data_IF_183134909511
#
_entry.id   IF_183134909511
#
_cell.length_a   1.000
_cell.length_b   1.000
_cell.length_c   1.000
_cell.angle_alpha   90.00
_cell.angle_beta   90.00
_cell.angle_gamma   90.00
#
_symmetry.space_group_name_H-M   'P 1'
#
loop_
_entity.id
_entity.type
_entity.pdbx_description
1 polymer ?
#
# COMPACT_ATOMS: atom_id res chain seq x y z
N UNK A 1 7.66 -8.55 -1.79
CA UNK A 1 7.28 -9.78 -0.83
C UNK A 1 7.18 -11.07 -1.77
N UNK A 2 7.32 -11.99 -1.04
CA UNK A 2 7.12 -13.65 -1.91
C UNK A 2 5.77 -13.91 -2.29
N UNK A 3 5.11 -14.48 -3.19
CA UNK A 3 3.85 -14.94 -2.87
C UNK A 3 3.95 -15.95 -4.00
N UNK A 4 4.08 -17.11 -3.61
CA UNK A 4 4.14 -18.11 -3.82
C UNK A 4 5.19 -18.30 -4.86
N UNK A 5 5.39 -18.68 -6.21
CA UNK A 5 6.44 -18.38 -6.90
C UNK A 5 6.85 -17.05 -7.50
N UNK A 6 5.77 -16.06 -7.05
CA UNK A 6 5.85 -14.68 -7.65
C UNK A 6 6.44 -13.81 -6.80
N UNK A 7 7.20 -12.46 -7.12
CA UNK A 7 7.60 -11.54 -6.04
C UNK A 7 6.95 -10.25 -6.75
N UNK A 8 6.20 -9.49 -5.70
CA UNK A 8 6.24 -8.41 -5.26
C UNK A 8 7.39 -7.03 -4.98
N UNK A 9 7.37 -6.02 -5.74
CA UNK A 9 8.42 -5.19 -5.55
C UNK A 9 7.61 -3.50 -5.63
N UNK A 10 8.79 -2.49 -4.71
CA UNK A 10 8.45 -1.49 -5.02
C UNK A 10 7.59 -0.91 -6.50
N UNK A 11 7.04 0.16 -6.90
CA UNK A 11 6.25 0.71 -7.82
C UNK A 11 5.50 -0.41 -8.88
N UNK A 12 5.09 -1.62 -8.25
CA UNK A 12 4.59 -2.34 -8.72
C UNK A 12 2.69 -1.96 -8.59
N UNK A 13 1.97 -2.34 -9.70
CA UNK A 13 0.74 -1.54 -9.81
C UNK A 13 -0.20 -2.27 -8.72
N UNK A 14 -1.28 -2.28 -8.50
CA UNK A 14 -2.26 -2.67 -7.54
C UNK A 14 -2.35 -3.74 -8.61
N UNK A 15 -2.93 -4.32 -9.73
CA UNK A 15 -3.26 -5.18 -10.05
C UNK A 15 -1.96 -5.95 -10.93
N UNK A 16 -0.72 -5.71 -10.99
CA UNK A 16 0.15 -6.72 -11.16
C UNK A 16 0.41 -7.51 -9.34
N UNK A 17 0.21 -6.54 -8.08
CA UNK A 17 0.22 -7.42 -6.99
C UNK A 17 -0.68 -8.41 -6.92
N UNK A 18 -2.08 -8.21 -7.36
CA UNK A 18 -3.23 -8.92 -6.97
C UNK A 18 -3.42 -10.30 -8.42
N UNK A 19 -2.81 -10.10 -8.94
CA UNK A 19 -2.62 -11.11 -10.22
C UNK A 19 -1.09 -11.87 -9.66
N UNK A 20 -0.17 -11.31 -8.85
CA UNK A 20 1.32 -12.25 -8.42
C UNK A 20 0.72 -12.76 -7.54
N UNK A 21 -0.47 -12.50 -6.32
CA UNK A 21 -0.75 -12.81 -4.92
C UNK A 21 -1.96 -13.64 -5.23
N UNK A 22 -2.83 -13.28 -5.72
CA UNK A 22 -4.16 -13.31 -5.58
C UNK A 22 -4.96 -11.88 -4.99
N UNK A 23 -6.78 -12.11 -4.17
CA UNK A 23 -6.74 -11.01 -3.49
C UNK A 23 -6.28 -11.21 -2.18
N UNK A 24 -6.17 -10.00 -1.34
CA UNK A 24 -5.97 -9.57 -0.22
C UNK A 24 -6.78 -10.41 0.85
N UNK A 25 -6.28 -10.71 2.31
CA UNK A 25 -7.50 -10.86 3.53
C UNK A 25 -8.03 -9.48 4.21
N UNK A 26 -7.51 -8.40 3.52
CA UNK A 26 -7.77 -7.20 4.05
C UNK A 26 -7.26 -6.09 3.18
N UNK A 27 -8.44 -4.62 2.81
CA UNK A 27 -7.93 -4.29 2.28
C UNK A 27 -8.39 -2.39 3.07
N UNK A 28 -7.73 -1.72 3.39
CA UNK A 28 -7.55 -0.35 4.20
C UNK A 28 -7.35 0.57 3.01
N UNK A 29 -8.28 1.32 3.14
CA UNK A 29 -7.96 2.82 2.43
C UNK A 29 -8.20 3.95 3.16
N UNK A 30 -7.51 4.48 3.22
CA UNK A 30 -7.49 6.40 3.58
C UNK A 30 -6.56 7.29 2.97
N UNK A 31 -7.22 8.46 3.16
CA UNK A 31 -7.22 9.56 2.19
C UNK A 31 -6.22 10.74 2.84
N UNK A 32 -4.94 10.74 2.56
CA UNK A 32 -4.20 12.16 3.31
C UNK A 32 -4.07 13.21 2.90
N UNK A 33 -4.85 14.11 2.98
CA UNK A 33 -5.33 15.75 2.47
C UNK A 33 -4.44 16.67 2.91
N UNK A 34 -3.27 17.75 2.46
CA UNK A 34 -2.31 18.12 2.53
C UNK A 34 -2.96 19.93 1.83
N UNK A 35 -2.40 21.32 2.94
CA UNK A 35 -2.89 22.12 2.19
C UNK A 35 -2.01 22.45 1.25
N UNK A 36 -1.81 22.84 0.18
CA UNK A 36 -0.88 23.54 -0.92
C UNK A 36 -0.80 24.96 -0.03
N UNK A 37 0.51 24.81 0.25
CA UNK A 37 0.83 26.91 0.57
C UNK A 37 1.58 27.10 -0.38
N UNK A 38 2.16 28.63 -0.53
CA UNK A 38 3.10 29.33 -1.56
C UNK A 38 4.24 29.48 -0.39
N UNK A 39 5.27 29.95 -1.26
CA UNK A 39 6.17 30.42 -0.24
C UNK A 39 5.77 31.57 0.76
N UNK A 40 4.67 31.92 0.92
CA UNK A 40 4.14 33.16 1.88
C UNK A 40 3.06 32.78 2.95
N UNK A 41 3.24 31.30 2.76
CA UNK A 41 1.84 30.14 3.75
C UNK A 41 0.66 30.40 3.16
N UNK A 42 0.15 31.10 2.48
CA UNK A 42 -0.93 31.38 1.57
C UNK A 42 -1.58 30.16 0.61
N UNK A 43 -2.44 29.66 1.87
CA UNK A 43 -2.88 28.49 0.88
C UNK A 43 -3.83 28.63 -0.30
N UNK A 44 -3.18 27.80 -1.30
CA UNK A 44 -4.05 28.36 -3.06
C UNK A 44 -4.33 26.77 -3.52
N UNK A 45 -4.47 25.08 -2.48
CA UNK A 45 -5.39 23.99 -3.13
C UNK A 45 -4.96 23.31 -1.62
N UNK A 46 -5.86 22.45 -2.23
CA UNK A 46 -5.22 21.23 -1.43
C UNK A 46 -4.81 19.85 -2.03
N UNK A 47 -3.87 19.10 -2.44
CA UNK A 47 -3.60 17.97 -2.50
C UNK A 47 -4.09 16.49 -1.81
N UNK A 48 -4.50 15.69 -2.24
CA UNK A 48 -5.24 14.50 -1.69
C UNK A 48 -3.96 13.09 -2.38
N UNK A 49 -3.63 12.92 -1.57
CA UNK A 49 -2.83 10.95 -1.84
C UNK A 49 -3.86 10.38 -1.22
N UNK A 50 -4.57 9.10 -2.04
CA UNK A 50 -5.09 8.12 -1.73
C UNK A 50 -4.03 6.73 -1.33
N UNK A 51 -4.09 5.92 -0.04
CA UNK A 51 -3.32 5.10 0.29
C UNK A 51 -4.47 4.29 0.24
N UNK A 52 -3.45 2.82 -0.26
CA UNK A 52 -4.34 1.63 0.09
C UNK A 52 -3.40 0.87 1.46
N UNK A 53 -4.14 0.20 2.20
CA UNK A 53 -2.56 -1.00 2.43
C UNK A 53 -3.72 -2.47 2.52
N UNK A 54 -3.11 -3.18 1.95
CA UNK A 54 -3.37 -4.31 1.66
C UNK A 54 -2.58 -5.76 2.80
N UNK A 55 -3.19 -6.27 2.90
CA UNK A 55 -3.02 -7.30 4.14
C UNK A 55 -3.09 -8.73 3.27
N UNK A 56 -1.99 -9.52 3.63
CA UNK A 56 -1.52 -10.83 2.91
C UNK A 56 -1.36 -11.63 3.98
N UNK A 57 -2.04 -12.97 3.98
CA UNK A 57 -1.11 -13.97 4.99
C UNK A 57 -1.14 -15.31 3.96
N UNK A 58 -0.06 -15.54 4.47
CA UNK A 58 0.39 -17.40 3.51
C UNK A 58 -0.34 -18.35 4.04
N UNK A 59 -0.04 -18.33 5.49
CA UNK A 59 -0.33 -19.46 6.19
C UNK A 59 -0.93 -19.06 7.79
N UNK A 60 -1.66 -19.55 8.76
CA UNK A 60 -2.09 -19.22 10.24
C UNK A 60 -0.90 -19.07 10.70
N UNK A 61 0.17 -19.48 10.37
CA UNK A 61 1.35 -19.41 11.43
C UNK A 61 2.47 -18.66 11.20
N UNK A 62 2.89 -17.52 9.70
CA UNK A 62 3.48 -17.12 8.98
C UNK A 62 3.48 -15.45 9.14
N UNK A 63 3.83 -14.94 9.39
CA UNK A 63 4.19 -13.47 8.93
C UNK A 63 3.01 -12.49 8.38
N UNK A 64 2.39 -12.12 8.92
CA UNK A 64 1.14 -10.84 7.50
C UNK A 64 2.39 -10.19 7.23
N UNK A 65 1.86 -9.90 5.79
CA UNK A 65 2.90 -8.96 4.82
C UNK A 65 1.99 -7.60 4.52
N UNK A 66 1.72 -6.44 5.11
CA UNK A 66 1.44 -5.06 4.53
C UNK A 66 1.81 -4.69 3.33
N UNK A 67 0.98 -4.58 2.31
CA UNK A 67 1.64 -3.68 1.05
C UNK A 67 1.06 -2.38 1.02
N UNK A 68 1.74 -1.31 1.31
CA UNK A 68 1.31 0.29 1.06
C UNK A 68 1.47 0.85 -0.38
N UNK A 69 0.33 0.96 -1.22
CA UNK A 69 0.18 1.51 -2.20
C UNK A 69 -0.28 3.29 -1.87
N UNK A 70 0.68 3.93 -2.89
CA UNK A 70 0.08 5.25 -3.42
C UNK A 70 -0.61 5.81 -4.44
N UNK A 71 -1.57 6.19 -4.95
CA UNK A 71 -1.95 6.31 -6.18
C UNK A 71 -2.17 4.96 -6.87
N UNK A 72 -2.40 4.36 -6.45
CA UNK A 72 -2.33 2.65 -7.14
C UNK A 72 -1.23 1.52 -7.40
N UNK A 73 0.03 2.26 -6.65
CA UNK A 73 1.21 1.78 -6.81
C UNK A 73 2.08 1.44 -5.49
N UNK A 74 3.11 0.31 -5.39
CA UNK A 74 3.56 0.23 -4.22
C UNK A 74 4.77 0.89 -3.76
N UNK A 75 4.30 1.48 -2.77
CA UNK A 75 5.27 2.64 -2.16
C UNK A 75 6.21 1.79 -1.31
N UNK A 76 5.71 1.00 -0.15
CA UNK A 76 6.74 -0.17 1.10
C UNK A 76 6.24 -1.62 1.14
N UNK A 77 6.65 -2.30 1.20
CA UNK A 77 6.17 -3.58 1.78
C UNK A 77 6.93 -3.92 3.27
N UNK A 78 5.83 -4.07 4.22
CA UNK A 78 6.56 -4.27 5.53
C UNK A 78 5.88 -6.07 6.18
N UNK A 79 6.30 -6.53 6.65
CA UNK A 79 6.09 -7.88 7.23
C UNK A 79 5.96 -7.75 8.75
N UNK A 80 4.97 -7.64 9.34
CA UNK A 80 4.86 -7.71 10.83
C UNK A 80 4.09 -9.43 11.68
N UNK A 81 5.04 -9.77 12.60
CA UNK A 81 4.61 -10.92 13.27
C UNK A 81 3.37 -11.06 13.78
N UNK A 82 2.70 -11.89 13.79
CA UNK A 82 1.41 -11.63 14.90
C UNK A 82 1.51 -12.34 15.65
N UNK A 83 1.20 -11.62 17.11
CA UNK A 83 1.41 -11.89 18.33
C UNK A 83 0.59 -13.37 18.85
#
# INVERSE_FOLDING_TARGET
MRCKQSLVFEGDSKYIVERKCGPPLAKDIYQDSSLLVNNFDIPYGVASDVYEVWTYQQSPNEFLYEVLFQNGRVIAISANRSF
#
